data_IF_894339383341
#
_entry.id   IF_894339383341
#
_cell.length_a   1.000
_cell.length_b   1.000
_cell.length_c   1.000
_cell.angle_alpha   90.00
_cell.angle_beta   90.00
_cell.angle_gamma   90.00
#
_symmetry.space_group_name_H-M   'P 1'
#
loop_
_entity.id
_entity.type
_entity.pdbx_description
1 polymer ?
#
# COMPACT_ATOMS: atom_id res chain seq x y z
N UNK A 1 -51.47 -15.40 7.25
CA UNK A 1 -50.83 -14.80 8.44
C UNK A 1 -49.39 -14.30 8.31
N UNK A 2 -49.61 -12.91 8.15
CA UNK A 2 -48.75 -12.12 8.86
C UNK A 2 -47.38 -12.68 9.33
N UNK A 3 -46.03 -12.11 8.33
CA UNK A 3 -45.40 -10.95 9.31
C UNK A 3 -43.90 -10.81 8.71
N UNK A 4 -43.84 -9.48 7.56
CA UNK A 4 -42.59 -8.52 7.63
C UNK A 4 -41.01 -9.29 7.93
N UNK A 5 -40.74 -9.58 6.91
CA UNK A 5 -39.59 -9.39 6.22
C UNK A 5 -38.97 -7.89 6.39
N UNK A 6 -38.89 -7.01 7.44
CA UNK A 6 -38.35 -5.79 7.14
C UNK A 6 -36.92 -5.77 6.15
N UNK A 7 -37.20 -4.73 5.34
CA UNK A 7 -36.59 -4.14 4.65
C UNK A 7 -35.51 -3.26 5.26
N UNK A 8 -34.82 -3.88 6.07
CA UNK A 8 -33.30 -3.13 6.53
C UNK A 8 -32.63 -2.41 5.87
N UNK A 9 -33.19 -1.48 4.68
CA UNK A 9 -32.00 -0.49 4.76
C UNK A 9 -30.20 -0.65 4.94
N UNK A 10 -29.51 -1.17 4.89
CA UNK A 10 -28.39 -1.27 5.43
C UNK A 10 -28.27 0.36 5.23
N UNK A 11 -28.20 1.09 6.81
CA UNK A 11 -27.32 2.24 6.33
C UNK A 11 -26.20 2.22 7.39
N UNK A 12 -25.00 2.41 6.20
CA UNK A 12 -23.81 2.38 6.35
C UNK A 12 -23.74 3.16 7.14
N UNK A 13 -23.06 2.53 9.12
CA UNK A 13 -22.55 3.68 10.03
C UNK A 13 -21.30 4.25 10.02
N UNK A 14 -21.18 5.36 9.73
CA UNK A 14 -19.73 5.88 9.60
C UNK A 14 -19.11 5.77 10.90
N UNK A 15 -18.33 5.15 11.14
CA UNK A 15 -16.85 5.37 12.07
C UNK A 15 -15.82 6.51 11.71
N UNK A 16 -15.59 6.75 13.43
CA UNK A 16 -14.50 7.72 12.96
C UNK A 16 -13.22 7.24 12.82
N UNK A 17 -12.10 7.65 12.20
CA UNK A 17 -10.97 6.80 12.02
C UNK A 17 -10.37 6.19 13.42
N UNK A 18 -10.34 7.31 14.72
CA UNK A 18 -9.69 6.87 16.17
C UNK A 18 -10.48 6.08 16.65
N UNK A 19 -11.76 5.74 16.24
CA UNK A 19 -12.55 4.67 16.75
C UNK A 19 -12.54 3.33 16.06
N UNK A 20 -11.73 3.36 14.71
CA UNK A 20 -11.34 2.52 14.30
C UNK A 20 -10.24 1.56 14.60
N UNK A 21 -8.98 2.61 14.73
CA UNK A 21 -8.10 2.10 15.40
C UNK A 21 -8.18 1.67 16.13
N UNK A 22 -8.59 2.45 17.54
CA UNK A 22 -8.85 2.08 18.69
C UNK A 22 -9.32 0.17 18.97
N UNK A 23 -10.59 0.33 17.86
CA UNK A 23 -11.45 -1.22 18.10
C UNK A 23 -10.26 -2.26 17.74
N UNK A 24 -9.16 -2.01 16.68
CA UNK A 24 -8.49 -2.71 15.72
C UNK A 24 -7.28 -3.15 17.18
N UNK A 25 -7.06 -2.02 17.88
CA UNK A 25 -5.53 -2.30 18.43
C UNK A 25 -6.14 -2.97 19.86
N UNK A 26 -7.52 -3.13 20.05
CA UNK A 26 -8.77 -3.52 21.23
C UNK A 26 -8.29 -5.09 20.71
N UNK A 27 -8.83 -5.19 19.64
CA UNK A 27 -9.10 -6.16 18.55
C UNK A 27 -7.74 -7.27 18.75
N UNK A 28 -6.50 -7.03 18.62
CA UNK A 28 -5.70 -7.54 18.58
C UNK A 28 -5.17 -8.13 20.01
N UNK A 29 -5.79 -7.71 21.07
CA UNK A 29 -5.46 -8.08 22.92
C UNK A 29 -6.25 -8.88 23.52
N UNK A 30 -7.83 -8.57 22.45
CA UNK A 30 -8.98 -9.35 23.24
C UNK A 30 -9.37 -10.32 22.27
N UNK A 31 -9.08 -10.12 21.10
CA UNK A 31 -9.38 -10.74 20.24
C UNK A 31 -10.90 -10.26 19.46
N UNK A 32 -11.33 -10.90 18.21
CA UNK A 32 -12.12 -9.96 17.13
C UNK A 32 -13.51 -10.29 17.79
N UNK A 33 -14.07 -11.68 18.54
CA UNK A 33 -15.20 -12.21 18.51
C UNK A 33 -15.81 -11.26 19.58
N UNK A 34 -15.05 -10.97 20.87
CA UNK A 34 -15.13 -10.36 22.30
C UNK A 34 -15.50 -8.97 21.68
N UNK A 35 -14.64 -8.34 21.30
CA UNK A 35 -14.62 -6.55 20.75
C UNK A 35 -15.79 -6.20 19.81
N UNK A 36 -15.84 -7.02 18.80
CA UNK A 36 -17.41 -7.23 17.84
C UNK A 36 -18.76 -7.29 19.07
N UNK A 37 -18.77 -7.81 20.00
CA UNK A 37 -20.08 -8.12 21.03
C UNK A 37 -20.03 -6.37 21.31
N UNK A 38 -18.92 -6.65 22.51
CA UNK A 38 -18.30 -4.91 23.13
C UNK A 38 -18.81 -3.74 22.52
N UNK A 39 -18.42 -4.03 21.31
CA UNK A 39 -18.53 -2.86 20.43
C UNK A 39 -20.04 -2.41 19.74
N UNK A 40 -20.81 -3.51 19.65
CA UNK A 40 -22.03 -3.79 19.16
C UNK A 40 -22.10 -4.24 17.35
N UNK A 41 -20.92 -3.98 17.09
CA UNK A 41 -19.69 -4.02 15.55
C UNK A 41 -19.84 -5.31 14.91
N UNK A 42 -20.10 -5.96 13.91
CA UNK A 42 -19.94 -7.13 13.08
C UNK A 42 -18.60 -7.72 12.46
N UNK A 43 -18.12 -8.70 13.43
CA UNK A 43 -16.53 -9.48 13.53
C UNK A 43 -15.97 -8.90 12.12
N UNK A 44 -17.36 -9.17 11.34
CA UNK A 44 -16.69 -8.88 9.07
C UNK A 44 -15.95 -7.35 9.15
N UNK A 45 -16.75 -6.61 9.55
CA UNK A 45 -16.03 -5.25 9.57
C UNK A 45 -14.63 -4.79 10.40
N UNK A 46 -14.58 -5.11 11.68
CA UNK A 46 -13.67 -5.54 12.46
C UNK A 46 -12.19 -6.01 11.83
N UNK A 47 -12.38 -7.33 10.99
CA UNK A 47 -11.67 -8.21 10.39
C UNK A 47 -11.33 -6.86 8.98
N UNK A 48 -12.09 -6.16 8.44
CA UNK A 48 -11.66 -5.40 7.26
C UNK A 48 -10.99 -4.38 7.64
N UNK A 49 -11.29 -3.72 8.53
CA UNK A 49 -10.48 -3.15 9.28
C UNK A 49 -9.09 -3.07 9.73
N UNK A 50 -8.50 -4.43 10.32
CA UNK A 50 -7.32 -4.83 10.82
C UNK A 50 -6.93 -5.26 9.39
N UNK A 51 -7.43 -5.53 8.26
CA UNK A 51 -6.92 -5.78 6.57
C UNK A 51 -6.26 -4.82 6.23
N UNK A 52 -7.18 -3.54 6.14
CA UNK A 52 -7.12 -2.20 5.62
C UNK A 52 -6.11 -1.65 6.31
N UNK A 53 -5.57 -1.69 7.74
CA UNK A 53 -4.76 -0.95 8.51
C UNK A 53 -3.08 -2.10 8.27
N UNK A 54 -3.28 -3.03 8.11
CA UNK A 54 -2.14 -4.14 7.48
C UNK A 54 -1.41 -3.30 6.33
N UNK A 55 -2.60 -2.84 5.17
CA UNK A 55 -2.26 -2.68 3.95
C UNK A 55 -2.13 -1.39 3.92
N UNK A 56 -2.53 -0.33 4.56
CA UNK A 56 -2.42 1.24 4.80
C UNK A 56 -0.64 1.12 5.18
N UNK A 57 -0.27 0.58 5.95
CA UNK A 57 1.34 0.87 6.48
C UNK A 57 2.58 0.13 5.87
N UNK A 58 1.75 -1.11 4.92
CA UNK A 58 2.83 -1.72 3.86
C UNK A 58 2.63 -1.17 2.74
N UNK A 59 1.75 -0.16 2.56
CA UNK A 59 1.78 0.28 1.01
C UNK A 59 2.41 1.42 0.89
N UNK A 60 2.36 2.00 2.07
CA UNK A 60 3.13 3.56 1.93
C UNK A 60 4.90 3.18 1.62
N UNK A 61 4.72 2.32 3.15
CA UNK A 61 6.73 2.32 2.97
C UNK A 61 7.01 0.99 1.92
N UNK A 62 6.34 0.56 1.36
CA UNK A 62 6.59 0.26 0.39
C UNK A 62 6.78 1.16 -0.97
N UNK A 63 6.09 1.67 -1.44
CA UNK A 63 5.88 2.77 -2.33
C UNK A 63 6.90 3.57 -2.13
N UNK A 64 7.14 4.30 -0.96
CA UNK A 64 8.32 5.19 -0.97
C UNK A 64 9.86 4.34 -0.85
N UNK A 65 9.99 3.22 -0.83
CA UNK A 65 11.38 2.22 -1.24
C UNK A 65 11.26 1.88 -2.68
N UNK A 66 9.92 1.60 -3.20
CA UNK A 66 9.85 1.21 -4.66
C UNK A 66 10.12 2.66 -5.36
N UNK A 67 10.00 3.99 -5.06
CA UNK A 67 10.26 4.94 -5.23
C UNK A 67 11.39 5.38 -5.21
N UNK A 68 12.93 5.21 -4.16
CA UNK A 68 13.85 5.33 -4.16
C UNK A 68 15.09 4.40 -5.37
N UNK A 69 14.53 3.37 -5.46
CA UNK A 69 14.97 2.26 -6.23
C UNK A 69 14.70 3.17 -7.64
N UNK A 70 13.75 3.31 -7.93
CA UNK A 70 13.55 4.45 -9.28
C UNK A 70 14.08 5.51 -9.93
N UNK A 71 14.46 6.07 -8.79
CA UNK A 71 15.41 7.43 -8.74
C UNK A 71 17.11 6.78 -8.90
N UNK A 72 17.53 5.24 -7.75
CA UNK A 72 18.70 4.91 -8.25
C UNK A 72 18.80 4.35 -9.52
N UNK A 73 18.06 3.78 -10.02
CA UNK A 73 18.10 3.06 -11.47
C UNK A 73 18.25 3.86 -12.68
N UNK A 74 17.34 4.96 -12.35
CA UNK A 74 17.15 6.11 -13.84
C UNK A 74 18.87 6.54 -13.48
N UNK A 75 19.08 7.24 -12.16
CA UNK A 75 20.57 7.48 -12.11
C UNK A 75 21.80 7.06 -12.90
N UNK A 76 21.69 5.39 -12.62
CA UNK A 76 22.48 4.50 -12.71
C UNK A 76 22.56 4.35 -14.50
N UNK A 77 21.44 4.66 -15.06
CA UNK A 77 20.72 4.47 -16.19
C UNK A 77 21.80 5.33 -17.10
N UNK A 78 21.29 6.79 -16.73
CA UNK A 78 22.18 8.02 -16.54
C UNK A 78 23.54 8.18 -16.95
N UNK A 79 24.05 7.55 -16.10
CA UNK A 79 25.65 7.58 -16.20
C UNK A 79 25.70 6.45 -16.96
N UNK A 80 25.16 4.92 -17.38
CA UNK A 80 25.96 4.07 -18.04
C UNK A 80 25.60 4.66 -19.93
N UNK A 81 24.58 5.96 -19.76
CA UNK A 81 24.31 6.22 -21.02
C UNK A 81 25.42 7.08 -21.35
N UNK A 82 26.02 7.84 -20.44
CA UNK A 82 26.86 9.14 -20.45
C UNK A 82 28.11 8.26 -20.77
N UNK A 83 29.03 7.16 -20.44
CA UNK A 83 29.47 6.33 -20.53
C UNK A 83 30.12 5.42 -21.97
N UNK A 84 28.25 4.96 -22.26
CA UNK A 84 28.44 3.99 -23.43
C UNK A 84 28.86 5.68 -24.66
N UNK A 85 28.09 6.53 -24.30
CA UNK A 85 28.53 7.77 -25.80
C UNK A 85 29.45 8.51 -25.70
N UNK A 86 30.67 8.65 -24.48
CA UNK A 86 31.74 8.39 -24.93
C UNK A 86 33.22 7.37 -25.62
N UNK A 87 32.41 6.00 -24.69
CA UNK A 87 33.55 5.10 -25.82
C UNK A 87 32.78 5.24 -27.07
N UNK A 88 31.60 5.10 -27.57
CA UNK A 88 31.55 5.57 -28.91
C UNK A 88 32.25 6.48 -29.86
N UNK A 89 32.03 7.42 -28.83
CA UNK A 89 33.06 8.56 -29.45
C UNK A 89 34.78 8.42 -29.74
N UNK A 90 35.33 7.51 -28.79
CA UNK A 90 36.37 7.22 -28.76
C UNK A 90 36.52 6.39 -29.65
N UNK A 91 35.59 5.56 -30.01
CA UNK A 91 36.18 3.95 -30.86
C UNK A 91 36.02 4.88 -32.42
N UNK A 92 35.02 5.85 -32.26
CA UNK A 92 35.21 6.60 -33.89
C UNK A 92 36.02 7.30 -34.30
N UNK A 93 36.68 7.61 -33.45
CA UNK A 93 38.06 8.53 -33.01
C UNK A 93 39.20 7.89 -33.87
N UNK A 94 39.04 6.73 -32.99
CA UNK A 94 40.12 5.93 -33.74
C UNK A 94 40.02 5.25 -34.89
N UNK A 95 38.67 4.50 -35.18
CA UNK A 95 38.93 4.19 -36.32
C UNK A 95 39.15 4.59 -37.41
N UNK A 96 38.93 6.33 -37.06
CA UNK A 96 39.24 7.09 -38.62
C UNK A 96 40.66 7.32 -38.13
N UNK A 97 41.80 7.29 -37.46
CA UNK A 97 43.06 7.40 -37.07
C UNK A 97 43.92 6.19 -37.94
N UNK A 98 43.18 5.03 -37.92
CA UNK A 98 43.67 3.63 -38.39
C UNK A 98 43.38 3.42 -39.72
N UNK A 99 42.50 4.69 -41.07
CA UNK A 99 42.18 4.70 -41.94
C UNK A 99 43.58 5.34 -43.03
#
# INVERSE_FOLDING_TARGET
>A
MNNNKTEQKISRNKYSPQFKDQAVERAEKDGVPQVAKDLGVSEAILYSWRSKKQQGGTTLEHQKLQQAELARLKRECARLAEENAFLKKAAAYFARETE
#
